data_IF_483114709416
#
_entry.id   IF_483114709416
#
_cell.length_a   1.000
_cell.length_b   1.000
_cell.length_c   1.000
_cell.angle_alpha   90.00
_cell.angle_beta   90.00
_cell.angle_gamma   90.00
#
_symmetry.space_group_name_H-M   'P 1'
#
loop_
_entity.id
_entity.type
_entity.pdbx_description
1 polymer ?
#
# COMPACT_ATOMS: atom_id res chain seq x y z
N UNK A 1 55.14 -9.76 19.49
CA UNK A 1 54.01 -9.49 19.94
C UNK A 1 52.92 -8.08 19.55
N UNK A 2 52.93 -8.27 17.57
CA UNK A 2 52.52 -6.78 17.15
C UNK A 2 51.55 -7.81 16.21
N UNK A 3 51.00 -8.75 15.90
CA UNK A 3 49.96 -9.17 14.64
C UNK A 3 48.58 -9.25 14.95
N UNK A 4 48.29 -8.87 16.59
CA UNK A 4 47.00 -9.36 17.07
C UNK A 4 46.29 -8.62 16.77
N UNK A 5 46.69 -6.96 16.95
CA UNK A 5 46.09 -5.21 17.44
C UNK A 5 45.32 -5.76 16.34
N UNK A 6 45.74 -5.89 14.57
CA UNK A 6 44.71 -5.43 13.59
C UNK A 6 43.96 -6.23 12.46
N UNK A 7 43.82 -7.62 13.98
CA UNK A 7 42.72 -8.60 13.10
C UNK A 7 41.81 -7.90 14.39
N UNK A 8 41.91 -7.08 15.13
CA UNK A 8 41.11 -7.03 16.18
C UNK A 8 40.22 -5.74 15.44
N UNK A 9 41.28 -4.46 15.10
CA UNK A 9 40.43 -3.41 14.43
C UNK A 9 39.57 -3.92 12.98
N UNK A 10 40.17 -4.76 12.18
CA UNK A 10 38.94 -5.05 11.32
C UNK A 10 37.70 -5.97 11.42
N UNK A 11 38.02 -6.50 12.37
CA UNK A 11 36.64 -7.26 12.98
C UNK A 11 35.65 -6.08 13.28
N UNK A 12 36.07 -4.82 14.22
CA UNK A 12 35.18 -3.80 14.67
C UNK A 12 34.71 -2.92 13.60
N UNK A 13 35.62 -2.90 12.14
CA UNK A 13 34.95 -2.13 11.23
C UNK A 13 33.98 -2.86 10.63
N UNK A 14 33.81 -3.84 10.46
CA UNK A 14 33.24 -5.19 9.55
C UNK A 14 31.99 -5.12 11.00
N UNK A 15 31.45 -4.75 12.05
CA UNK A 15 30.28 -5.01 12.95
C UNK A 15 29.79 -3.62 12.68
N UNK A 16 30.10 -2.51 12.50
CA UNK A 16 29.98 -1.38 12.31
C UNK A 16 29.18 -1.05 11.20
N UNK A 17 28.86 -2.08 9.90
CA UNK A 17 28.21 -2.05 8.82
C UNK A 17 27.05 -2.85 8.65
N UNK A 18 26.43 -2.96 10.13
CA UNK A 18 25.05 -3.45 10.66
C UNK A 18 24.38 -2.06 10.10
N UNK A 19 24.03 -2.27 9.30
CA UNK A 19 23.19 -0.50 9.01
C UNK A 19 21.69 -1.19 9.02
N UNK A 20 21.35 0.15 10.07
CA UNK A 20 19.72 0.14 10.17
C UNK A 20 19.14 -0.14 9.03
N UNK A 21 18.61 -1.31 8.46
CA UNK A 21 17.56 -1.79 7.87
C UNK A 21 16.43 -0.72 7.82
N UNK A 22 16.29 0.63 6.77
CA UNK A 22 15.10 1.60 7.18
C UNK A 22 13.90 0.81 6.77
N UNK A 23 13.06 0.88 8.06
CA UNK A 23 11.87 0.50 7.60
C UNK A 23 11.07 1.59 7.79
N UNK A 24 9.79 1.46 6.96
CA UNK A 24 8.62 2.31 6.23
C UNK A 24 7.17 1.62 7.28
N UNK A 25 6.64 2.23 7.82
CA UNK A 25 5.28 2.10 8.52
C UNK A 25 4.42 2.12 7.65
N UNK A 26 3.62 1.49 6.97
CA UNK A 26 2.50 1.73 6.18
C UNK A 26 1.27 1.91 7.32
N UNK A 27 1.03 2.76 7.90
CA UNK A 27 -0.50 2.89 8.51
C UNK A 27 -1.57 3.16 7.74
N UNK A 28 -3.04 1.75 8.04
CA UNK A 28 -3.72 1.48 6.96
C UNK A 28 -5.25 1.94 7.89
N UNK A 29 -6.12 2.48 7.16
CA UNK A 29 -7.65 2.19 7.98
C UNK A 29 -8.22 1.62 7.52
N UNK A 30 -8.63 0.41 7.86
CA UNK A 30 -9.27 -0.65 7.38
C UNK A 30 -10.84 -1.11 8.06
N UNK A 31 -11.50 -1.24 6.86
CA UNK A 31 -12.63 -1.64 7.18
C UNK A 31 -13.56 -2.59 6.45
N UNK A 32 -14.08 -3.57 7.31
CA UNK A 32 -14.75 -4.73 6.35
C UNK A 32 -16.38 -5.14 6.84
N UNK A 33 -16.76 -5.56 5.89
CA UNK A 33 -18.46 -5.84 6.14
C UNK A 33 -17.72 -7.35 5.33
N UNK A 34 -19.12 -8.09 6.27
CA UNK A 34 -19.61 -10.04 5.72
C UNK A 34 -20.84 -9.90 5.81
N UNK A 35 -21.45 -10.68 4.80
CA UNK A 35 -22.94 -11.33 4.23
C UNK A 35 -22.15 -12.80 4.06
N UNK A 36 -21.64 -13.53 4.79
CA UNK A 36 -22.38 -14.89 4.59
C UNK A 36 -22.74 -15.95 3.98
N UNK A 37 -24.16 -15.73 4.66
CA UNK A 37 -25.80 -16.13 4.61
C UNK A 37 -25.62 -16.86 4.97
N UNK A 38 -26.35 -17.85 4.39
CA UNK A 38 -26.74 -19.59 4.50
C UNK A 38 -25.16 -20.00 4.21
N UNK A 39 -24.38 -19.27 3.42
CA UNK A 39 -23.28 -20.45 2.97
C UNK A 39 -22.14 -20.57 4.21
N UNK A 40 -21.84 -21.46 4.00
CA UNK A 40 -20.54 -22.09 5.08
C UNK A 40 -19.64 -20.72 5.25
N UNK A 41 -19.22 -20.53 6.07
CA UNK A 41 -18.32 -19.65 5.98
C UNK A 41 -16.90 -20.22 5.53
N UNK A 42 -16.07 -19.87 4.31
CA UNK A 42 -15.29 -20.91 3.26
C UNK A 42 -14.34 -21.35 4.10
N UNK A 43 -13.73 -22.99 4.29
CA UNK A 43 -13.14 -23.19 4.76
C UNK A 43 -12.02 -22.83 4.62
N UNK A 44 -10.90 -23.44 5.87
CA UNK A 44 -8.99 -22.68 5.39
C UNK A 44 -8.69 -22.82 4.35
N UNK A 45 -9.17 -23.35 2.65
CA UNK A 45 -8.62 -23.48 1.31
C UNK A 45 -10.10 -23.28 0.38
N UNK A 46 -10.22 -22.32 -0.57
CA UNK A 46 -10.97 -22.13 -1.11
C UNK A 46 -10.47 -21.75 -2.31
N UNK A 47 -10.73 -21.83 -3.75
CA UNK A 47 -10.74 -21.48 -5.14
C UNK A 47 -11.57 -20.30 -5.40
N UNK A 48 -11.08 -19.48 -6.38
CA UNK A 48 -11.63 -18.32 -6.80
C UNK A 48 -10.74 -17.96 -8.17
N UNK A 49 -11.87 -16.85 -8.78
CA UNK A 49 -11.37 -16.30 -10.37
C UNK A 49 -11.40 -14.94 -9.86
N UNK A 50 -10.11 -14.26 -10.23
CA UNK A 50 -10.83 -12.71 -10.31
C UNK A 50 -11.89 -12.16 -11.60
N UNK A 51 -11.99 -11.52 -11.17
CA UNK A 51 -12.93 -10.88 -11.98
C UNK A 51 -12.91 -9.69 -12.12
N UNK A 52 -13.14 -8.85 -13.73
CA UNK A 52 -13.07 -7.39 -13.73
C UNK A 52 -13.73 -6.83 -14.57
N UNK A 53 -13.96 -5.66 -13.59
CA UNK A 53 -15.17 -4.74 -14.82
C UNK A 53 -14.49 -4.11 -15.75
N UNK A 54 -15.70 -3.59 -16.82
CA UNK A 54 -15.35 -3.43 -18.05
C UNK A 54 -14.29 -2.10 -18.11
N UNK A 55 -14.17 -1.31 -17.36
CA UNK A 55 -12.70 -0.57 -16.70
C UNK A 55 -11.40 -0.72 -16.57
N UNK A 56 -11.55 -1.82 -15.60
CA UNK A 56 -10.19 -2.94 -15.46
C UNK A 56 -9.81 -3.52 -16.54
N UNK A 57 -10.91 -3.94 -17.71
CA UNK A 57 -10.10 -5.29 -18.81
C UNK A 57 -9.60 -3.86 -19.75
N UNK A 58 -9.61 -2.72 -19.87
CA UNK A 58 -9.19 -1.55 -20.51
C UNK A 58 -8.07 -1.57 -21.02
N UNK A 59 -7.40 -1.58 -22.01
CA UNK A 59 -5.59 -1.88 -22.45
C UNK A 59 -5.06 -1.20 -21.84
N UNK A 60 -5.57 0.47 -21.27
CA UNK A 60 -4.20 0.89 -20.31
C UNK A 60 -4.20 1.03 -19.04
N UNK A 61 -5.08 -0.35 -18.63
CA UNK A 61 -5.28 -0.30 -17.25
C UNK A 61 -4.50 -2.10 -16.83
N UNK A 62 -4.57 -2.71 -18.00
CA UNK A 62 -4.46 -3.90 -18.07
C UNK A 62 -3.57 -4.67 -17.15
N UNK A 63 -2.34 -3.86 -17.37
CA UNK A 63 -0.87 -4.62 -16.61
C UNK A 63 -1.09 -3.63 -15.50
N UNK A 64 -1.20 -3.00 -14.89
CA UNK A 64 -1.33 -2.54 -13.34
C UNK A 64 -2.46 -3.47 -12.93
N UNK A 65 -3.68 -3.57 -13.14
CA UNK A 65 -4.53 -4.38 -12.87
C UNK A 65 -3.74 -5.65 -12.48
N UNK A 66 -3.33 -6.40 -13.77
CA UNK A 66 -2.87 -8.21 -13.20
C UNK A 66 -1.38 -7.59 -12.39
N UNK A 67 -0.57 -6.66 -11.94
CA UNK A 67 0.06 -6.73 -10.86
C UNK A 67 -0.56 -6.61 -9.90
N UNK A 68 -1.11 -5.72 -9.84
CA UNK A 68 -2.41 -5.63 -8.00
C UNK A 68 -2.66 -6.96 -8.06
N UNK A 69 -3.14 -7.90 -9.20
CA UNK A 69 -4.29 -9.24 -8.76
C UNK A 69 -3.51 -10.61 -8.31
N UNK A 70 -1.85 -10.44 -9.11
CA UNK A 70 -0.83 -10.76 -8.61
C UNK A 70 -0.67 -10.84 -7.10
N UNK A 71 -0.44 -9.26 -6.34
CA UNK A 71 -0.28 -9.41 -5.11
C UNK A 71 -1.06 -9.35 -4.17
N UNK A 72 -2.54 -9.23 -4.68
CA UNK A 72 -3.52 -9.82 -3.98
C UNK A 72 -3.89 -11.18 -4.20
N UNK A 73 -3.32 -12.04 -4.86
CA UNK A 73 -2.81 -13.84 -4.94
C UNK A 73 -2.19 -13.89 -3.71
N UNK A 74 -0.98 -13.47 -3.71
CA UNK A 74 0.19 -13.72 -3.21
C UNK A 74 -0.49 -13.66 -1.55
N UNK A 75 -1.25 -12.43 -1.29
CA UNK A 75 -1.48 -12.45 0.32
C UNK A 75 -3.33 -13.18 0.30
N UNK A 76 -3.97 -13.67 -0.45
CA UNK A 76 -5.27 -14.24 -0.61
C UNK A 76 -4.29 -15.98 -0.07
N UNK A 77 -3.73 -15.90 -0.65
CA UNK A 77 -2.89 -17.37 -0.66
C UNK A 77 -1.82 -17.69 0.62
N UNK A 78 -2.15 -16.79 1.62
CA UNK A 78 -1.61 -16.96 3.33
C UNK A 78 -2.82 -17.05 3.86
N UNK A 79 -4.46 -17.20 3.42
CA UNK A 79 -5.54 -17.46 3.86
C UNK A 79 -6.08 -18.31 3.44
N UNK A 80 -5.23 -19.04 3.08
CA UNK A 80 -4.99 -20.72 2.12
C UNK A 80 -6.36 -20.51 0.81
N UNK A 81 -6.66 -19.17 0.40
CA UNK A 81 -6.93 -18.82 -0.94
C UNK A 81 -6.33 -19.43 -2.15
N UNK A 82 -6.72 -19.72 -3.32
CA UNK A 82 -6.00 -19.93 -4.27
C UNK A 82 -6.57 -19.53 -5.74
N UNK A 83 -5.76 -19.32 -6.32
CA UNK A 83 -6.35 -18.18 -7.80
C UNK A 83 -6.15 -19.75 -8.41
N UNK A 84 -7.56 -20.03 -9.30
CA UNK A 84 -7.99 -20.78 -10.52
C UNK A 84 -7.49 -19.83 -11.94
N UNK A 85 -6.81 -20.68 -12.58
CA UNK A 85 -6.67 -19.90 -14.22
C UNK A 85 -7.67 -20.24 -15.19
N UNK A 86 -8.18 -21.56 -14.89
CA UNK A 86 -9.74 -21.96 -15.64
C UNK A 86 -10.98 -21.66 -14.58
N UNK A 87 -11.93 -21.24 -15.26
CA UNK A 87 -13.09 -21.06 -15.35
C UNK A 87 -13.66 -22.18 -14.61
N UNK A 88 -14.21 -22.77 -13.74
CA UNK A 88 -14.83 -24.01 -13.43
C UNK A 88 -15.64 -25.05 -14.82
N UNK A 89 -15.03 -26.25 -14.70
CA UNK A 89 -16.22 -27.16 -15.96
C UNK A 89 -17.35 -26.63 -15.43
N UNK A 90 -18.69 -26.78 -16.17
CA UNK A 90 -19.81 -26.66 -16.13
C UNK A 90 -20.62 -27.14 -15.27
N UNK A 91 -19.71 -28.69 -14.81
CA UNK A 91 -20.07 -29.61 -13.35
C UNK A 91 -19.41 -29.61 -11.91
N UNK A 92 -19.00 -28.09 -11.88
CA UNK A 92 -18.03 -28.15 -10.35
C UNK A 92 -18.83 -26.43 -9.99
N UNK A 93 -18.90 -26.48 -8.65
CA UNK A 93 -19.36 -25.61 -8.04
C UNK A 93 -18.79 -24.22 -8.66
N UNK A 94 -19.45 -23.44 -8.75
CA UNK A 94 -19.06 -22.22 -9.33
C UNK A 94 -17.86 -21.62 -8.28
N UNK A 95 -16.68 -21.17 -8.40
CA UNK A 95 -15.57 -20.59 -6.97
C UNK A 95 -16.00 -19.35 -7.19
N UNK A 96 -15.38 -19.01 -5.88
CA UNK A 96 -15.75 -16.88 -5.80
C UNK A 96 -15.40 -16.86 -6.86
N UNK A 97 -15.40 -15.40 -6.84
CA UNK A 97 -15.15 -14.22 -7.46
C UNK A 97 -14.35 -13.05 -6.92
N UNK A 98 -13.18 -12.61 -7.07
CA UNK A 98 -12.57 -11.72 -6.25
C UNK A 98 -12.25 -10.85 -7.38
N UNK A 99 -12.89 -9.60 -7.41
CA UNK A 99 -12.14 -8.52 -7.67
C UNK A 99 -11.42 -7.31 -6.56
N UNK A 100 -10.45 -6.70 -7.20
CA UNK A 100 -9.44 -5.81 -6.58
C UNK A 100 -9.49 -4.77 -7.12
N UNK A 101 -9.83 -3.56 -6.21
CA UNK A 101 -9.71 -2.36 -7.16
C UNK A 101 -8.76 -1.44 -6.39
N UNK A 102 -7.95 -0.90 -7.08
CA UNK A 102 -6.77 0.28 -6.42
C UNK A 102 -6.96 1.75 -6.97
N UNK A 103 -7.05 2.59 -6.19
CA UNK A 103 -7.42 4.23 -6.44
C UNK A 103 -5.79 4.97 -5.67
N UNK A 104 -5.10 5.60 -6.74
CA UNK A 104 -4.26 7.22 -5.90
C UNK A 104 -4.66 8.02 -6.40
N UNK A 105 -4.89 8.81 -5.36
CA UNK A 105 -5.24 10.40 -5.76
C UNK A 105 -3.97 11.56 -5.05
N UNK A 106 -3.23 12.27 -5.73
CA UNK A 106 -2.10 12.66 -5.87
C UNK A 106 -3.18 14.59 -5.59
N UNK A 107 -2.57 14.78 -4.58
CA UNK A 107 -2.19 16.27 -3.67
C UNK A 107 -1.13 16.76 -4.06
N UNK A 108 -1.43 18.55 -4.87
CA UNK A 108 -0.13 18.84 -4.97
C UNK A 108 0.54 18.79 -3.08
N UNK A 109 -0.34 19.12 -2.08
CA UNK A 109 0.34 18.99 -0.75
C UNK A 109 -0.51 18.27 0.49
N UNK A 110 0.01 18.11 0.95
CA UNK A 110 -0.29 17.72 2.73
C UNK A 110 -1.63 17.91 2.86
N UNK A 111 -2.75 17.42 3.41
CA UNK A 111 -4.25 18.26 3.80
C UNK A 111 -3.76 19.58 5.21
N UNK A 112 -2.69 19.39 5.77
CA UNK A 112 -2.07 20.09 6.89
C UNK A 112 -1.12 21.05 6.60
N UNK A 113 -0.41 20.90 5.32
CA UNK A 113 0.28 22.04 4.83
C UNK A 113 -0.40 23.48 5.04
N UNK A 114 -0.72 24.24 5.86
CA UNK A 114 -1.01 25.54 5.08
C UNK A 114 -0.75 26.60 4.36
N UNK A 115 -1.35 26.76 3.31
CA UNK A 115 -1.08 27.95 1.96
C UNK A 115 0.14 28.87 2.65
N UNK A 116 -0.31 29.33 3.71
CA UNK A 116 0.03 30.67 4.18
C UNK A 116 1.35 30.28 5.35
N UNK A 117 1.76 29.28 5.22
CA UNK A 117 2.94 29.05 6.07
C UNK A 117 4.08 29.15 5.17
N UNK A 118 3.53 29.14 3.87
CA UNK A 118 4.65 29.64 2.68
C UNK A 118 5.51 30.52 2.96
N UNK A 119 6.45 31.02 3.23
CA UNK A 119 7.66 32.19 3.08
C UNK A 119 7.25 32.84 1.99
N UNK A 120 6.25 33.87 2.62
CA UNK A 120 7.15 34.93 1.45
C UNK A 120 8.18 35.60 0.85
N UNK A 121 8.14 35.31 -0.39
CA UNK A 121 9.56 35.94 -0.32
C UNK A 121 9.91 37.13 0.42
N UNK A 122 10.86 37.04 1.43
CA UNK A 122 11.01 38.11 2.00
C UNK A 122 12.50 39.10 1.15
N UNK A 123 12.15 39.43 0.95
CA UNK A 123 13.09 40.34 -0.49
C UNK A 123 13.63 41.18 1.19
N UNK A 124 15.23 40.56 1.46
CA UNK A 124 16.06 41.43 2.36
C UNK A 124 17.26 41.84 1.93
N UNK A 125 16.93 43.43 1.46
CA UNK A 125 18.01 43.82 1.32
C UNK A 125 19.30 44.06 2.43
N UNK A 126 20.23 43.58 2.74
CA UNK A 126 21.24 43.52 3.44
C UNK A 126 22.27 44.49 3.13
N UNK A 127 22.55 46.16 3.61
CA UNK A 127 23.64 47.13 3.54
C UNK A 127 24.54 46.48 4.81
N UNK A 128 25.85 45.82 4.34
CA UNK A 128 26.89 45.79 5.42
C UNK A 128 27.95 46.76 4.80
N UNK A 129 29.13 46.83 5.35
CA UNK A 129 30.17 47.79 5.05
C UNK A 129 31.12 47.23 3.81
N UNK A 130 30.61 45.58 3.73
CA UNK A 130 31.35 44.71 2.43
C UNK A 130 30.37 44.84 1.08
N UNK A 131 29.39 45.68 1.27
CA UNK A 131 29.06 45.56 -0.13
C UNK A 131 27.04 45.00 0.18
N UNK A 132 25.97 45.74 -0.97
CA UNK A 132 24.92 45.10 -1.16
C UNK A 132 24.56 43.96 -1.42
N UNK A 133 23.85 42.91 -0.93
CA UNK A 133 23.98 41.57 -1.46
C UNK A 133 22.50 40.94 -1.52
N UNK A 134 21.41 40.86 -2.28
CA UNK A 134 20.35 40.79 -2.37
C UNK A 134 19.99 39.05 -1.96
N UNK A 135 19.47 38.76 -0.93
CA UNK A 135 19.31 37.52 -0.06
C UNK A 135 18.27 37.26 -0.83
N UNK A 136 17.99 36.44 -1.95
CA UNK A 136 16.96 34.98 -2.54
C UNK A 136 16.69 34.11 -1.48
N UNK A 137 16.24 34.17 -0.63
CA UNK A 137 15.86 33.17 0.40
C UNK A 137 14.04 32.97 0.59
N UNK A 138 14.09 32.26 -0.05
CA UNK A 138 12.35 31.36 -0.49
C UNK A 138 12.20 30.98 -1.93
N UNK A 139 13.17 31.04 -3.00
CA UNK A 139 12.54 30.22 -4.36
C UNK A 139 12.30 29.30 -4.75
N UNK A 140 12.41 28.01 -3.63
CA UNK A 140 12.21 26.74 -4.14
C UNK A 140 11.60 25.99 -2.87
N UNK A 141 10.35 26.61 -3.08
CA UNK A 141 9.13 26.09 -2.04
C UNK A 141 8.83 24.59 -3.27
N UNK A 142 9.52 23.34 -3.02
CA UNK A 142 9.12 22.51 -4.09
C UNK A 142 7.77 21.63 -3.06
N UNK A 143 6.70 21.50 -3.87
CA UNK A 143 5.97 21.40 -3.14
C UNK A 143 6.28 19.70 -3.35
N UNK A 144 5.79 18.67 -2.24
CA UNK A 144 6.07 17.46 -2.57
C UNK A 144 4.44 17.40 -2.31
N UNK A 145 4.38 16.07 -3.47
CA UNK A 145 2.84 15.26 -3.60
C UNK A 145 2.81 14.68 -2.32
N UNK A 146 1.50 14.85 -2.46
CA UNK A 146 0.78 13.90 -1.46
C UNK A 146 -0.15 12.77 -1.84
N UNK A 147 -0.32 11.86 -1.61
CA UNK A 147 -0.89 10.59 -2.30
C UNK A 147 -1.82 10.27 -1.32
N UNK A 148 -3.15 9.68 -1.59
CA UNK A 148 -4.33 9.61 -0.94
C UNK A 148 -4.92 7.93 -1.64
N UNK A 149 -4.44 6.69 -0.80
CA UNK A 149 -4.84 5.84 -1.61
C UNK A 149 -5.71 4.80 -0.77
N UNK A 150 -6.49 4.04 -1.97
CA UNK A 150 -7.41 3.17 -1.33
C UNK A 150 -7.56 1.91 -2.12
N UNK A 151 -7.26 0.65 -1.72
CA UNK A 151 -7.59 -0.75 -1.99
C UNK A 151 -8.89 -1.14 -1.46
N UNK A 152 -9.76 -1.37 -2.33
CA UNK A 152 -10.64 -2.26 -2.02
C UNK A 152 -11.00 -3.40 -2.48
N UNK A 153 -10.87 -4.94 -2.20
CA UNK A 153 -11.12 -6.37 -2.56
C UNK A 153 -12.72 -6.31 -1.85
N UNK A 154 -13.67 -7.20 -2.76
CA UNK A 154 -14.37 -7.51 -2.96
C UNK A 154 -14.85 -9.06 -3.02
N UNK A 155 -15.42 -9.58 -2.48
CA UNK A 155 -15.92 -11.55 -2.33
C UNK A 155 -16.99 -11.56 -2.98
N UNK A 156 -17.33 -12.03 -3.90
CA UNK A 156 -18.46 -12.42 -4.52
C UNK A 156 -19.10 -14.15 -4.24
N UNK A 157 -19.83 -14.37 -4.12
CA UNK A 157 -20.40 -15.88 -4.42
C UNK A 157 -19.87 -16.10 -6.28
N UNK A 158 -19.69 -17.16 -6.78
CA UNK A 158 -19.99 -17.77 -7.91
C UNK A 158 -21.15 -17.67 -8.28
N UNK A 159 -22.35 -18.58 -7.71
CA UNK A 159 -23.57 -18.59 -8.20
C UNK A 159 -24.56 -18.05 -8.04
N UNK A 160 -24.32 -16.84 -6.95
CA UNK A 160 -25.54 -16.01 -7.07
C UNK A 160 -24.80 -14.76 -7.36
N UNK A 161 -23.82 -14.35 -7.58
CA UNK A 161 -23.03 -13.09 -8.23
C UNK A 161 -23.33 -12.16 -6.71
N UNK A 162 -23.84 -12.29 -5.83
CA UNK A 162 -23.97 -11.38 -4.60
C UNK A 162 -22.08 -11.30 -3.88
N UNK A 163 -22.21 -10.10 -3.25
CA UNK A 163 -21.53 -9.71 -2.37
C UNK A 163 -21.53 -10.63 -1.09
N UNK A 164 -20.24 -11.03 -0.68
CA UNK A 164 -20.60 -11.85 0.41
C UNK A 164 -19.56 -11.44 1.55
N UNK A 165 -18.21 -10.53 0.74
CA UNK A 165 -17.19 -9.95 2.22
C UNK A 165 -16.71 -8.84 1.18
N UNK A 166 -16.22 -7.57 1.78
CA UNK A 166 -16.18 -6.83 1.31
C UNK A 166 -14.72 -6.29 2.24
N UNK A 167 -13.53 -5.75 1.38
CA UNK A 167 -12.94 -5.04 2.78
C UNK A 167 -12.05 -3.81 2.27
N UNK A 168 -11.99 -2.65 2.86
CA UNK A 168 -10.93 -1.50 2.00
C UNK A 168 -10.04 -1.46 2.89
N UNK A 169 -8.73 -0.62 2.70
CA UNK A 169 -7.54 0.02 3.25
C UNK A 169 -7.26 1.24 2.57
N UNK A 170 -7.27 1.70 3.34
CA UNK A 170 -7.35 3.23 2.69
C UNK A 170 -5.45 3.82 3.12
N UNK A 171 -4.45 4.37 3.26
CA UNK A 171 -3.44 4.74 2.97
C UNK A 171 -3.15 5.97 2.48
N UNK A 172 -2.34 7.11 3.27
CA UNK A 172 -1.97 8.45 2.87
C UNK A 172 -0.49 8.58 3.29
N UNK A 173 0.15 9.71 2.70
CA UNK A 173 1.50 10.00 2.61
C UNK A 173 2.35 10.56 1.32
N UNK A 174 3.61 11.14 1.77
CA UNK A 174 4.08 11.29 0.47
C UNK A 174 5.20 10.52 -0.20
N UNK A 175 5.07 9.17 -0.08
CA UNK A 175 5.65 8.28 -0.48
C UNK A 175 4.97 7.74 -2.17
N UNK A 176 5.90 7.40 -3.38
CA UNK A 176 5.06 7.35 -4.30
C UNK A 176 5.19 5.68 -4.13
N UNK A 177 3.77 5.08 -5.29
CA UNK A 177 3.60 3.91 -5.25
C UNK A 177 4.66 2.54 -5.38
N UNK A 178 4.55 1.99 -4.96
CA UNK A 178 5.28 0.45 -4.68
C UNK A 178 4.68 -0.60 -4.72
N UNK A 179 4.57 -2.01 -4.98
CA UNK A 179 4.71 -3.28 -5.33
C UNK A 179 4.69 -3.43 -3.54
N UNK A 180 5.48 -3.04 -2.67
CA UNK A 180 5.62 -3.12 -1.16
C UNK A 180 4.57 -2.59 -0.60
N UNK A 181 3.96 -1.45 -1.27
CA UNK A 181 3.36 -0.48 -0.34
C UNK A 181 2.06 -0.93 -0.83
N UNK A 182 1.26 -1.56 -1.70
CA UNK A 182 0.39 -2.27 -2.58
C UNK A 182 -0.18 -3.26 -1.61
N UNK A 183 1.16 -4.47 -1.52
CA UNK A 183 1.26 -5.41 -1.05
C UNK A 183 0.66 -5.22 0.75
N UNK A 184 1.19 -4.44 1.46
CA UNK A 184 0.75 -3.82 2.91
C UNK A 184 -0.18 -3.77 2.73
N UNK A 185 -0.67 -2.98 2.11
CA UNK A 185 -2.41 -2.21 1.97
C UNK A 185 -2.99 -3.51 2.11
N UNK A 186 -2.89 -4.41 0.79
CA UNK A 186 -3.50 -5.80 0.78
C UNK A 186 -3.61 -6.69 2.04
N UNK A 187 -2.51 -7.00 2.71
CA UNK A 187 -2.38 -7.35 4.20
C UNK A 187 -3.14 -6.57 5.16
N UNK A 188 -3.23 -5.36 4.91
CA UNK A 188 -3.91 -4.84 6.28
C UNK A 188 -5.24 -5.04 5.84
N UNK A 189 -5.76 -4.71 5.16
CA UNK A 189 -7.06 -4.88 4.23
C UNK A 189 -7.51 -6.50 4.28
N UNK A 190 -6.55 -7.36 4.75
CA UNK A 190 -6.93 -8.94 5.06
C UNK A 190 -7.14 -8.98 6.45
N UNK A 191 -6.75 -8.52 6.93
CA UNK A 191 -6.81 -9.00 8.53
C UNK A 191 -7.57 -9.15 9.12
N UNK A 192 -7.97 -10.32 10.02
CA UNK A 192 -9.03 -10.83 10.40
C UNK A 192 -10.24 -11.33 9.13
N UNK A 193 -9.70 -11.42 7.66
CA UNK A 193 -10.26 -12.35 6.85
C UNK A 193 -10.59 -13.91 7.10
N UNK A 194 -11.64 -14.50 7.31
CA UNK A 194 -12.90 -13.94 6.25
C UNK A 194 -13.45 -13.51 7.76
N UNK A 195 -13.43 -13.18 8.74
CA UNK A 195 -14.28 -12.37 9.87
C UNK A 195 -14.43 -10.71 9.72
N UNK A 196 -15.32 -10.27 9.65
CA UNK A 196 -14.94 -8.96 9.74
C UNK A 196 -14.76 -8.36 10.88
N UNK A 197 -13.89 -7.24 10.37
CA UNK A 197 -13.43 -6.42 12.29
C UNK A 197 -14.46 -5.64 12.20
N UNK A 198 -15.33 -5.04 13.43
CA UNK A 198 -15.76 -4.45 14.09
C UNK A 198 -15.50 -2.64 14.08
N UNK A 199 -15.99 -2.04 12.52
CA UNK A 199 -15.64 -0.68 12.85
C UNK A 199 -14.65 -0.74 11.63
N UNK A 200 -13.89 1.08 11.78
CA UNK A 200 -12.83 1.08 11.77
C UNK A 200 -11.64 1.17 12.05
N UNK A 201 -10.63 0.24 11.83
CA UNK A 201 -9.37 -0.33 12.35
C UNK A 201 -8.09 0.37 11.97
N UNK A 202 -7.14 0.69 13.03
CA UNK A 202 -5.63 0.94 12.62
C UNK A 202 -4.76 -0.24 12.69
N UNK A 203 -4.34 -0.70 11.25
CA UNK A 203 -3.55 -2.00 11.34
C UNK A 203 -2.23 -0.72 10.39
N UNK A 204 -1.19 -1.70 10.75
CA UNK A 204 0.11 -1.13 10.94
C UNK A 204 0.95 -2.27 10.08
N UNK A 205 1.83 -1.86 8.68
CA UNK A 205 2.49 -3.24 8.56
C UNK A 205 3.60 -2.37 7.94
N UNK A 206 4.72 -3.33 8.96
CA UNK A 206 6.23 -2.61 8.35
C UNK A 206 7.07 -3.53 7.26
N UNK A 207 7.37 -2.27 6.54
CA UNK A 207 8.01 -3.08 5.26
C UNK A 207 9.62 -2.25 4.98
N UNK A 208 9.98 -3.29 4.12
CA UNK A 208 11.88 -2.47 4.11
C UNK A 208 11.92 -1.38 3.25
N UNK A 209 12.47 -0.37 3.20
CA UNK A 209 13.09 0.80 2.80
C UNK A 209 13.83 0.28 1.60
#
# INVERSE_FOLDING_TARGET
>A
MRRTGRWLLAGVVLALNLGCASVMRVDSQVESHAQWGTTTLPVSTASYVFERTPSQAGAALADSQTALETLAAEVLARHGWQASAQPPAASLPAPWRVQVLASTTTLPRAPWDDPRDRVWPRWGVSASNAGVGIQLSGLLSFDMPYYVRKVTLLVRDGSTGRVVYETSAAHDGRWRDSPALWRAMLEAALTGFPAPQAGVQQVNIDIPR
#
